data_IF_804330472990
#
_entry.id   IF_804330472990
#
_cell.length_a   1.000
_cell.length_b   1.000
_cell.length_c   1.000
_cell.angle_alpha   90.00
_cell.angle_beta   90.00
_cell.angle_gamma   90.00
#
_symmetry.space_group_name_H-M   'P 1'
#
loop_
_entity.id
_entity.type
_entity.pdbx_description
1 polymer ?
#
# COMPACT_ATOMS: atom_id res chain seq x y z
N UNK A 1 9.99 65.98 -17.16
CA UNK A 1 10.70 64.73 -16.81
C UNK A 1 10.06 63.68 -16.86
N UNK A 2 10.00 63.20 -17.44
CA UNK A 2 8.40 61.47 -17.62
C UNK A 2 8.79 60.66 -17.01
N UNK A 3 8.31 59.42 -16.28
CA UNK A 3 9.12 58.35 -16.29
C UNK A 3 7.96 57.54 -16.93
N UNK A 4 8.03 56.21 -17.59
CA UNK A 4 7.39 55.37 -18.27
C UNK A 4 7.50 53.93 -17.21
N UNK A 5 5.87 54.67 -16.90
CA UNK A 5 5.63 53.06 -16.18
C UNK A 5 5.20 51.81 -16.94
N UNK A 6 6.33 50.93 -16.79
CA UNK A 6 6.67 49.47 -17.58
C UNK A 6 6.10 48.58 -16.64
N UNK A 7 4.85 48.79 -16.24
CA UNK A 7 3.98 47.70 -15.40
C UNK A 7 3.78 46.46 -17.06
N UNK A 8 4.65 45.49 -17.41
CA UNK A 8 3.74 44.51 -17.98
C UNK A 8 3.92 43.20 -17.31
N UNK A 9 3.10 42.91 -16.66
CA UNK A 9 2.70 41.98 -16.33
C UNK A 9 2.99 40.91 -16.88
N UNK A 10 4.12 39.82 -16.22
CA UNK A 10 4.43 38.29 -16.93
C UNK A 10 2.85 37.47 -16.90
N UNK A 11 2.10 37.65 -17.57
CA UNK A 11 0.79 37.05 -17.24
C UNK A 11 1.63 35.90 -18.21
N UNK A 12 2.01 34.50 -17.24
CA UNK A 12 2.21 33.10 -17.88
C UNK A 12 0.80 32.73 -18.43
N UNK A 13 1.05 32.37 -19.25
CA UNK A 13 -0.39 31.81 -20.21
C UNK A 13 0.24 30.74 -20.14
N UNK A 14 -0.12 29.94 -19.41
CA UNK A 14 -0.06 28.42 -19.35
C UNK A 14 -1.51 27.88 -20.65
N UNK A 15 -1.63 27.40 -21.50
CA UNK A 15 -2.13 27.02 -22.55
C UNK A 15 -3.60 26.29 -21.49
N UNK A 16 -4.76 26.91 -21.45
CA UNK A 16 -5.72 26.00 -20.56
C UNK A 16 -5.86 24.41 -21.88
N UNK A 17 -5.87 23.58 -21.09
CA UNK A 17 -5.63 22.08 -21.27
C UNK A 17 -3.94 21.52 -20.58
N UNK A 18 -3.08 22.23 -20.44
CA UNK A 18 -2.34 21.67 -20.29
C UNK A 18 -1.45 21.32 -19.16
N UNK A 19 -2.71 21.11 -18.26
CA UNK A 19 -2.66 20.41 -17.13
C UNK A 19 -3.33 18.83 -17.34
N UNK A 20 -4.26 19.22 -18.70
CA UNK A 20 -4.67 17.54 -18.77
C UNK A 20 -4.11 16.71 -19.79
N UNK A 21 -3.25 17.71 -20.32
CA UNK A 21 -2.20 16.59 -21.66
C UNK A 21 -1.56 16.07 -20.50
N UNK A 22 -0.74 16.62 -19.36
CA UNK A 22 0.08 16.24 -18.76
C UNK A 22 -0.31 14.90 -17.72
N UNK A 23 -1.74 15.17 -17.30
CA UNK A 23 -1.83 13.91 -16.56
C UNK A 23 -2.38 12.61 -17.77
N UNK A 24 -2.80 13.02 -18.94
CA UNK A 24 -3.16 11.76 -20.01
C UNK A 24 -1.65 11.11 -20.11
N UNK A 25 -0.44 11.82 -20.34
CA UNK A 25 0.65 11.85 -20.57
C UNK A 25 1.38 10.31 -19.16
N UNK A 26 0.93 11.07 -18.23
CA UNK A 26 1.03 10.59 -17.30
C UNK A 26 0.85 9.07 -16.84
N UNK A 27 -0.62 9.40 -17.15
CA UNK A 27 -1.86 7.64 -17.20
C UNK A 27 -0.88 6.93 -18.50
N UNK A 28 -0.94 7.36 -19.25
CA UNK A 28 0.18 6.22 -20.47
C UNK A 28 0.88 6.03 -20.16
N UNK A 29 1.95 6.51 -19.28
CA UNK A 29 3.43 6.03 -18.69
C UNK A 29 2.59 5.20 -17.24
N UNK A 30 2.46 5.63 -16.44
CA UNK A 30 2.06 4.40 -15.20
C UNK A 30 1.06 3.35 -15.56
N UNK A 31 0.48 3.59 -16.67
CA UNK A 31 -0.42 1.96 -17.48
C UNK A 31 1.12 1.35 -18.18
N UNK A 32 1.62 1.76 -18.97
CA UNK A 32 3.21 1.06 -19.27
C UNK A 32 3.54 0.39 -18.09
N UNK A 33 3.79 1.18 -17.47
CA UNK A 33 4.82 0.80 -16.43
C UNK A 33 4.45 -0.71 -15.26
N UNK A 34 2.95 -0.57 -15.34
CA UNK A 34 2.22 -1.10 -14.53
C UNK A 34 2.26 -2.49 -14.88
N UNK A 35 2.19 -2.93 -16.69
CA UNK A 35 2.08 -3.90 -17.50
C UNK A 35 3.57 -4.14 -17.80
N UNK A 36 4.71 -3.46 -18.25
CA UNK A 36 5.59 -3.89 -18.72
C UNK A 36 6.99 -4.19 -17.79
N UNK A 37 6.87 -3.56 -16.11
CA UNK A 37 7.97 -3.23 -14.93
C UNK A 37 7.90 -4.86 -14.31
N UNK A 38 8.85 -5.40 -14.25
CA UNK A 38 8.99 -7.06 -13.59
C UNK A 38 9.08 -6.31 -11.62
N UNK A 39 9.75 -5.27 -11.65
CA UNK A 39 9.49 -4.48 -10.52
C UNK A 39 8.01 -4.60 -9.92
N UNK A 40 7.16 -4.01 -10.54
CA UNK A 40 6.09 -3.64 -10.01
C UNK A 40 5.23 -4.98 -10.07
N UNK A 41 5.43 -5.90 -11.08
CA UNK A 41 4.77 -7.49 -10.56
C UNK A 41 5.03 -7.98 -9.66
N UNK A 42 6.59 -7.99 -9.21
CA UNK A 42 6.90 -8.79 -8.05
C UNK A 42 6.67 -8.06 -6.67
N UNK A 43 6.06 -6.99 -6.58
CA UNK A 43 5.89 -5.84 -5.37
C UNK A 43 4.40 -6.46 -5.63
N UNK A 44 3.52 -6.22 -6.25
CA UNK A 44 2.20 -6.22 -6.55
C UNK A 44 2.02 -7.98 -6.27
N UNK A 45 2.77 -8.59 -7.01
CA UNK A 45 2.74 -10.18 -6.05
C UNK A 45 2.73 -10.43 -4.70
N UNK A 46 3.94 -9.88 -3.87
CA UNK A 46 4.15 -9.70 -2.32
C UNK A 46 2.99 -9.28 -1.90
N UNK A 47 2.26 -8.22 -2.18
CA UNK A 47 1.13 -7.63 -1.16
C UNK A 47 0.12 -8.15 -1.79
N UNK A 48 -0.29 -8.52 -2.97
CA UNK A 48 -1.70 -9.51 -3.11
C UNK A 48 -1.31 -10.98 -2.22
N UNK A 49 -0.02 -12.07 -1.87
CA UNK A 49 -0.05 -12.75 -1.25
C UNK A 49 -0.50 -12.04 0.39
N UNK A 50 -0.05 -10.85 0.75
CA UNK A 50 -0.73 -10.32 2.55
C UNK A 50 -1.69 -10.15 2.27
N UNK A 51 -2.33 -9.76 1.08
CA UNK A 51 -4.21 -8.93 1.04
C UNK A 51 -5.17 -10.45 1.37
N UNK A 52 -4.76 -11.47 1.82
CA UNK A 52 -5.60 -12.18 1.52
C UNK A 52 -7.27 -12.09 2.77
N UNK A 53 -8.00 -12.90 2.22
CA UNK A 53 -9.58 -12.30 2.98
C UNK A 53 -9.62 -12.59 4.32
N UNK A 54 -8.52 -13.20 4.78
CA UNK A 54 -7.82 -13.38 5.96
C UNK A 54 -7.66 -12.17 6.98
N UNK A 55 -6.45 -11.92 6.01
CA UNK A 55 -5.95 -10.56 6.43
C UNK A 55 -6.79 -9.27 6.62
N UNK A 56 -7.51 -9.56 5.79
CA UNK A 56 -9.15 -8.50 5.77
C UNK A 56 -9.78 -8.35 6.72
N UNK A 57 -9.83 -9.72 7.57
CA UNK A 57 -11.35 -9.77 8.55
C UNK A 57 -10.00 -9.39 9.98
N UNK A 58 -8.80 -9.67 9.90
CA UNK A 58 -8.48 -9.21 11.09
C UNK A 58 -8.63 -7.40 11.06
N UNK A 59 -7.99 -6.89 9.92
CA UNK A 59 -7.81 -5.32 9.36
C UNK A 59 -9.15 -4.99 10.49
N UNK A 60 -10.15 -5.15 9.73
CA UNK A 60 -11.63 -4.97 10.21
C UNK A 60 -11.57 -4.90 11.69
N UNK A 61 -11.52 -6.33 12.37
CA UNK A 61 -11.11 -6.40 13.86
C UNK A 61 -10.36 -5.69 14.42
N UNK A 62 -9.37 -5.22 14.48
CA UNK A 62 -8.06 -4.07 14.97
C UNK A 62 -9.16 -2.60 14.69
N UNK A 63 -9.77 -2.02 13.49
CA UNK A 63 -9.69 -1.05 12.99
C UNK A 63 -11.02 -0.83 13.75
N UNK A 64 -12.05 -1.79 13.89
CA UNK A 64 -13.62 -1.29 14.45
C UNK A 64 -13.18 -1.98 16.20
N UNK A 65 -12.16 -2.56 16.71
CA UNK A 65 -12.36 -3.09 18.11
C UNK A 65 -13.05 -4.35 18.19
N UNK A 66 -13.33 -5.04 17.19
CA UNK A 66 -13.78 -6.36 17.43
C UNK A 66 -13.35 -7.61 17.72
N UNK A 67 -13.06 -8.28 18.54
CA UNK A 67 -12.80 -9.92 19.16
C UNK A 67 -13.52 -10.69 18.36
N UNK A 68 -13.20 -12.10 18.04
CA UNK A 68 -13.87 -12.96 17.45
C UNK A 68 -14.85 -13.76 18.15
N UNK A 69 -15.67 -13.10 19.17
CA UNK A 69 -16.97 -13.30 20.02
C UNK A 69 -17.81 -12.43 18.91
N UNK A 70 -17.39 -11.38 18.01
CA UNK A 70 -18.54 -9.84 17.60
C UNK A 70 -18.28 -10.68 16.45
N UNK A 71 -18.05 -11.86 15.46
CA UNK A 71 -18.18 -11.91 14.57
C UNK A 71 -19.26 -13.44 14.44
N UNK A 72 -20.68 -13.21 14.70
CA UNK A 72 -21.93 -14.13 14.83
C UNK A 72 -22.14 -14.78 12.99
N UNK A 73 -21.47 -13.64 12.17
CA UNK A 73 -21.68 -14.27 10.41
C UNK A 73 -20.75 -15.51 10.33
N UNK A 74 -19.37 -15.71 11.06
CA UNK A 74 -18.73 -16.62 10.34
C UNK A 74 -18.78 -18.06 11.54
N UNK A 75 -19.30 -17.70 12.79
CA UNK A 75 -20.13 -18.28 13.70
C UNK A 75 -19.99 -18.41 14.92
N UNK A 76 -19.61 -19.16 15.61
CA UNK A 76 -18.60 -19.38 17.12
C UNK A 76 -17.62 -19.49 17.08
N UNK A 77 -16.94 -18.54 18.67
CA UNK A 77 -15.61 -18.34 18.43
C UNK A 77 -14.56 -19.41 18.07
N UNK A 78 -14.83 -20.98 18.55
CA UNK A 78 -13.93 -21.76 17.61
C UNK A 78 -13.97 -21.79 15.90
N UNK A 79 -15.18 -21.66 15.33
CA UNK A 79 -15.36 -21.54 14.10
C UNK A 79 -14.39 -19.98 13.44
N UNK A 80 -14.46 -18.93 14.32
CA UNK A 80 -13.98 -17.87 14.07
C UNK A 80 -12.60 -18.21 13.91
N UNK A 81 -11.91 -18.49 15.34
CA UNK A 81 -10.55 -18.90 15.41
C UNK A 81 -10.12 -19.79 14.19
N UNK A 82 -10.36 -20.74 13.46
CA UNK A 82 -10.25 -21.87 12.75
C UNK A 82 -10.31 -21.33 11.27
N UNK A 83 -11.11 -20.23 10.72
CA UNK A 83 -10.89 -18.98 9.53
C UNK A 83 -9.93 -18.56 9.77
N UNK A 84 -9.36 -17.92 10.93
CA UNK A 84 -8.34 -16.80 11.61
C UNK A 84 -6.75 -17.42 11.30
N UNK A 85 -7.07 -18.52 11.54
CA UNK A 85 -5.69 -19.34 11.53
C UNK A 85 -5.64 -20.07 10.17
N UNK A 86 -6.63 -19.96 9.25
CA UNK A 86 -6.34 -20.24 7.52
C UNK A 86 -6.83 -21.94 7.81
N UNK A 87 -7.26 -23.07 8.80
CA UNK A 87 -7.72 -23.84 9.03
C UNK A 87 -8.89 -24.52 8.33
N UNK A 88 -9.98 -23.38 7.87
CA UNK A 88 -11.33 -23.10 7.44
C UNK A 88 -11.39 -22.33 6.14
N UNK A 89 -12.26 -22.72 5.66
CA UNK A 89 -12.12 -21.39 4.52
C UNK A 89 -13.02 -20.61 4.79
N UNK A 90 -13.66 -19.43 4.07
CA UNK A 90 -14.38 -18.99 3.96
C UNK A 90 -15.62 -18.81 3.05
N UNK A 91 -16.76 -19.53 3.44
CA UNK A 91 -17.55 -19.90 2.72
C UNK A 91 -17.90 -18.57 2.03
N UNK A 92 -18.99 -18.80 1.07
CA UNK A 92 -20.04 -17.87 -0.06
C UNK A 92 -21.25 -17.30 1.23
N UNK A 93 -21.86 -18.08 1.89
CA UNK A 93 -22.61 -17.84 3.14
C UNK A 93 -22.35 -16.71 4.36
N UNK A 94 -21.13 -16.93 4.14
CA UNK A 94 -20.03 -16.34 5.78
C UNK A 94 -19.55 -14.99 4.42
N UNK A 95 -19.07 -14.73 3.57
CA UNK A 95 -18.96 -13.83 3.05
C UNK A 95 -19.97 -12.56 2.50
N UNK A 96 -20.89 -13.18 1.89
CA UNK A 96 -22.13 -12.42 1.41
C UNK A 96 -22.74 -11.83 3.65
N UNK A 97 -22.71 -12.34 4.22
CA UNK A 97 -22.73 -11.75 6.04
C UNK A 97 -22.01 -10.97 6.34
N UNK A 98 -21.21 -11.03 6.11
CA UNK A 98 -19.96 -10.15 6.18
C UNK A 98 -19.76 -8.72 5.37
N UNK A 99 -19.92 -9.02 4.16
CA UNK A 99 -20.33 -8.25 3.31
C UNK A 99 -21.65 -7.44 3.63
N UNK A 100 -22.76 -8.19 4.14
CA UNK A 100 -23.75 -7.06 4.57
C UNK A 100 -23.61 -6.19 5.49
N UNK A 101 -22.74 -6.58 6.65
CA UNK A 101 -22.57 -5.83 7.98
C UNK A 101 -21.51 -4.91 7.67
N UNK A 102 -20.03 -5.18 6.66
CA UNK A 102 -19.26 -4.09 7.01
C UNK A 102 -19.81 -3.34 5.72
N UNK A 103 -20.68 -3.06 4.68
CA UNK A 103 -20.97 -2.54 3.84
C UNK A 103 -19.97 -2.78 2.26
N UNK A 104 -19.46 -3.84 2.32
CA UNK A 104 -18.32 -4.12 1.49
C UNK A 104 -18.67 -4.63 0.26
N UNK A 105 -18.18 -5.21 -0.46
CA UNK A 105 -18.62 -6.20 -1.78
C UNK A 105 -17.96 -7.59 -0.96
N UNK A 106 -19.04 -8.60 -1.53
CA UNK A 106 -18.50 -9.55 -1.23
C UNK A 106 -17.31 -10.85 -1.62
N UNK A 107 -17.05 -10.03 -2.64
CA UNK A 107 -15.73 -10.67 -3.53
C UNK A 107 -14.51 -10.56 -2.93
N UNK A 108 -14.53 -9.15 -2.09
CA UNK A 108 -13.04 -9.18 -1.06
C UNK A 108 -13.17 -10.55 0.35
N UNK A 109 -14.03 -10.89 0.54
CA UNK A 109 -13.86 -12.23 1.65
C UNK A 109 -13.73 -13.67 1.16
N UNK A 110 -13.72 -13.49 -0.48
CA UNK A 110 -13.58 -14.55 -1.12
C UNK A 110 -12.26 -14.74 -1.47
N UNK A 111 -11.12 -15.71 -1.45
CA UNK A 111 -10.21 -15.64 -1.82
C UNK A 111 -10.14 -16.36 -3.58
N UNK A 112 -9.26 -14.74 -4.02
CA UNK A 112 -9.15 -14.64 -5.11
C UNK A 112 -8.22 -15.62 -5.98
N UNK A 113 -9.06 -17.20 -6.25
CA UNK A 113 -8.19 -17.70 -7.34
C UNK A 113 -7.92 -16.94 -8.43
N UNK A 114 -6.44 -16.37 -8.90
CA UNK A 114 -6.14 -15.44 -9.66
C UNK A 114 -6.86 -15.76 -11.18
N UNK A 115 -7.99 -14.12 -10.73
CA UNK A 115 -8.82 -14.27 -12.02
C UNK A 115 -8.17 -13.54 -12.87
N UNK A 116 -8.02 -14.07 -14.46
CA UNK A 116 -7.74 -13.69 -15.26
C UNK A 116 -7.82 -12.49 -15.49
N UNK A 117 -6.99 -11.20 -15.86
CA UNK A 117 -7.37 -10.01 -15.50
C UNK A 117 -8.27 -9.37 -16.86
N UNK A 118 -9.34 -9.17 -16.58
CA UNK A 118 -10.51 -8.91 -17.07
C UNK A 118 -9.87 -7.67 -17.59
N UNK A 119 -10.08 -7.05 -18.83
CA UNK A 119 -9.56 -5.96 -19.03
C UNK A 119 -11.10 -4.74 -18.86
N UNK A 120 -10.49 -4.11 -18.20
CA UNK A 120 -11.45 -2.56 -17.92
C UNK A 120 -11.33 -2.01 -18.74
N UNK A 121 -12.36 -1.95 -19.73
CA UNK A 121 -12.71 -1.07 -21.07
C UNK A 121 -12.70 0.26 -21.15
N UNK A 122 -11.58 0.46 -21.04
CA UNK A 122 -11.97 2.03 -21.33
C UNK A 122 -11.72 2.10 -22.99
N UNK A 123 -13.08 3.22 -22.75
CA UNK A 123 -13.35 3.43 -24.38
C UNK A 123 -12.13 4.14 -24.77
N UNK A 124 -11.52 4.16 -25.92
CA UNK A 124 -10.43 4.84 -26.55
C UNK A 124 -10.89 6.04 -27.64
N UNK A 125 -10.71 7.34 -27.59
CA UNK A 125 -10.70 8.10 -28.44
C UNK A 125 -9.34 7.91 -29.21
N UNK A 126 -9.77 7.96 -30.57
CA UNK A 126 -8.30 7.49 -31.78
C UNK A 126 -7.48 9.30 -31.58
N UNK A 127 -6.50 9.15 -31.35
CA UNK A 127 -5.52 10.20 -31.72
C UNK A 127 -3.94 9.65 -31.88
N UNK A 128 -3.58 10.02 -33.18
CA UNK A 128 -2.39 10.19 -34.11
C UNK A 128 -0.95 10.09 -33.97
N UNK A 129 -0.06 9.46 -34.29
CA UNK A 129 1.50 9.42 -34.12
C UNK A 129 1.77 10.75 -34.39
N UNK A 130 3.00 11.47 -33.52
CA UNK A 130 3.95 11.66 -33.99
C UNK A 130 4.99 11.75 -32.55
N UNK A 131 5.84 11.15 -32.40
CA UNK A 131 7.11 10.72 -31.49
C UNK A 131 8.08 11.88 -32.17
N UNK A 132 8.44 12.53 -31.15
CA UNK A 132 9.77 12.96 -30.74
C UNK A 132 10.36 12.64 -29.24
N UNK A 133 11.57 11.92 -29.91
CA UNK A 133 12.35 12.01 -28.32
C UNK A 133 12.57 13.19 -27.48
N UNK A 134 11.99 13.32 -26.44
CA UNK A 134 13.22 14.41 -25.63
C UNK A 134 14.17 13.57 -25.02
N UNK A 135 15.47 13.90 -25.09
CA UNK A 135 16.84 13.58 -24.60
C UNK A 135 16.89 14.31 -23.64
N UNK A 136 16.49 13.58 -22.19
CA UNK A 136 17.23 14.46 -21.20
C UNK A 136 18.81 13.98 -20.85
N UNK A 137 19.56 15.47 -20.65
CA UNK A 137 21.26 15.17 -20.19
C UNK A 137 20.82 14.58 -18.71
N UNK A 138 21.36 13.20 -18.28
CA UNK A 138 21.69 12.55 -16.67
C UNK A 138 22.93 13.88 -16.90
N UNK A 139 22.77 14.77 -15.87
CA UNK A 139 24.26 15.07 -14.95
C UNK A 139 23.92 13.74 -13.90
N UNK A 140 25.36 12.68 -13.70
CA UNK A 140 25.67 12.07 -12.91
C UNK A 140 25.82 12.73 -11.60
N UNK A 141 25.51 13.09 -10.80
CA UNK A 141 25.77 13.15 -9.27
C UNK A 141 27.05 12.29 -8.93
N UNK A 142 28.51 12.48 -8.96
CA UNK A 142 28.87 11.87 -8.50
C UNK A 142 29.43 12.09 -6.73
N UNK A 143 29.07 10.80 -6.21
CA UNK A 143 29.57 10.51 -5.12
C UNK A 143 31.06 10.91 -4.59
N UNK A 144 31.29 11.29 -3.51
CA UNK A 144 32.21 11.79 -3.38
C UNK A 144 32.24 10.76 -1.67
N UNK A 145 32.98 9.50 -1.76
CA UNK A 145 33.10 9.19 -0.46
C UNK A 145 33.83 9.94 0.49
N UNK A 146 33.88 10.20 1.63
CA UNK A 146 33.98 11.76 2.81
C UNK A 146 34.20 10.25 3.50
N UNK A 147 35.80 10.17 4.03
CA UNK A 147 36.22 9.30 5.34
C UNK A 147 35.92 9.78 6.56
N UNK A 148 36.31 8.45 7.45
CA UNK A 148 36.02 8.78 8.80
C UNK A 148 37.38 9.71 9.30
N UNK A 149 36.40 10.34 10.25
CA UNK A 149 36.60 10.79 11.85
C UNK A 149 35.71 10.75 13.06
N UNK A 150 35.63 10.26 13.92
CA UNK A 150 35.69 11.01 15.33
C UNK A 150 34.01 10.96 15.92
N UNK A 151 34.55 9.98 17.30
CA UNK A 151 33.93 9.81 18.50
C UNK A 151 33.07 10.44 18.68
N UNK A 152 31.66 9.67 18.86
CA UNK A 152 30.45 10.08 20.21
C UNK A 152 30.17 8.56 20.72
N UNK A 153 30.21 8.66 21.86
CA UNK A 153 29.63 7.36 22.83
C UNK A 153 28.52 7.65 22.77
N UNK A 154 27.60 6.68 23.18
CA UNK A 154 26.62 6.46 23.56
C UNK A 154 26.09 4.82 24.35
N UNK A 155 26.26 4.99 25.43
CA UNK A 155 26.42 3.49 26.17
C UNK A 155 24.99 2.55 25.80
N UNK A 156 24.74 1.69 25.68
CA UNK A 156 23.77 0.65 25.83
C UNK A 156 23.59 0.80 27.35
N UNK A 157 22.28 0.95 27.59
CA UNK A 157 21.34 0.80 28.78
C UNK A 157 20.91 -0.79 28.31
N UNK A 158 21.46 -1.53 29.34
CA UNK A 158 20.60 -3.23 29.56
C UNK A 158 19.57 -2.53 31.32
N UNK A 159 18.13 -2.87 30.88
CA UNK A 159 17.36 -3.27 32.02
C UNK A 159 17.74 -4.73 33.00
N UNK A 160 18.69 -4.77 34.31
CA UNK A 160 18.90 -5.76 34.69
C UNK A 160 18.28 -5.31 36.59
N UNK A 161 16.79 -6.23 36.70
CA UNK A 161 16.62 -6.41 37.76
C UNK A 161 15.26 -6.14 38.79
N UNK A 162 14.70 -6.48 39.19
CA UNK A 162 14.04 -7.05 40.06
C UNK A 162 13.77 -8.25 40.81
N UNK A 163 14.01 -8.06 42.17
CA UNK A 163 14.68 -9.57 42.99
C UNK A 163 13.22 -10.50 43.36
N UNK A 164 13.84 -11.75 43.45
CA UNK A 164 12.93 -12.43 44.29
C UNK A 164 13.64 -12.67 45.58
N UNK A 165 13.54 -12.89 46.82
CA UNK A 165 14.04 -13.08 48.18
C UNK A 165 13.39 -14.40 48.72
N UNK A 166 13.98 -15.69 48.50
CA UNK A 166 14.04 -16.67 50.36
C UNK A 166 12.35 -17.23 50.46
N UNK A 167 12.41 -18.33 50.72
CA UNK A 167 13.07 -19.21 51.85
C UNK A 167 12.98 -20.53 51.51
N UNK A 168 13.68 -21.55 51.82
CA UNK A 168 14.05 -23.22 52.20
C UNK A 168 12.93 -23.22 53.30
N UNK A 169 11.98 -24.51 53.95
CA UNK A 169 12.89 -25.75 54.37
C UNK A 169 12.92 -27.08 54.13
N UNK A 170 13.61 -27.81 54.16
CA UNK A 170 13.57 -29.15 54.65
C UNK A 170 12.64 -30.13 54.29
N UNK A 171 13.15 -31.12 54.14
CA UNK A 171 12.74 -33.04 54.72
C UNK A 171 13.68 -33.62 53.66
N UNK A 172 14.22 -34.61 54.13
CA UNK A 172 14.31 -35.13 55.30
C UNK A 172 13.72 -36.75 55.09
#
# INVERSE_FOLDING_TARGET
MTIPRSGRALRQVYPAGAEEKILAELEDEILAYQRDSDQFRDSNAAFEATCTPVQLIKDLMETLGLTGSDLPEIGDKTAVSKVLSGDRPISHKMAYALAERFAMEPSAFLSAAPAKATPIQTVRPTAKKTSTHYRFPSDSLTAHPVGEASTGEYKAVTPKGCRKTVEDPEKG
#
